data_IF_056528022266
#
_entry.id   IF_056528022266
#
_cell.length_a   1.000
_cell.length_b   1.000
_cell.length_c   1.000
_cell.angle_alpha   90.00
_cell.angle_beta   90.00
_cell.angle_gamma   90.00
#
_symmetry.space_group_name_H-M   'P 1'
#
loop_
_entity.id
_entity.type
_entity.pdbx_description
1 polymer ?
#
# COMPACT_ATOMS: atom_id res chain seq x y z
N UNK A 1 18.32 -28.42 -39.16
CA UNK A 1 16.91 -28.20 -38.42
C UNK A 1 17.20 -28.09 -36.93
N UNK A 2 17.54 -27.42 -36.69
CA UNK A 2 17.71 -26.88 -34.86
C UNK A 2 16.37 -25.47 -34.80
N UNK A 3 15.08 -26.06 -35.14
CA UNK A 3 14.59 -25.11 -34.09
C UNK A 3 14.29 -24.69 -32.93
N UNK A 4 15.01 -25.58 -31.86
CA UNK A 4 15.17 -25.47 -30.61
C UNK A 4 16.24 -24.48 -29.90
N UNK A 5 16.83 -23.92 -30.99
CA UNK A 5 17.81 -22.73 -30.80
C UNK A 5 17.45 -21.38 -31.03
N UNK A 6 16.14 -21.31 -31.49
CA UNK A 6 15.25 -19.89 -32.28
C UNK A 6 14.37 -19.98 -30.65
N UNK A 7 13.40 -20.57 -30.12
CA UNK A 7 12.75 -20.50 -29.37
C UNK A 7 13.32 -20.41 -28.30
N UNK A 8 14.39 -21.08 -27.57
CA UNK A 8 14.79 -20.28 -26.64
C UNK A 8 15.23 -18.95 -26.72
N UNK A 9 15.77 -18.45 -27.58
CA UNK A 9 16.65 -16.76 -28.07
C UNK A 9 15.00 -16.26 -27.44
N UNK A 10 13.91 -16.68 -28.23
CA UNK A 10 12.75 -15.81 -28.03
C UNK A 10 12.26 -15.45 -26.87
N UNK A 11 12.28 -16.45 -26.06
CA UNK A 11 11.94 -16.69 -24.97
C UNK A 11 12.14 -16.28 -23.57
N UNK A 12 13.72 -15.84 -24.38
CA UNK A 12 14.44 -15.41 -23.20
C UNK A 12 14.67 -13.47 -23.23
N UNK A 13 14.45 -12.95 -24.73
CA UNK A 13 14.14 -12.03 -25.37
C UNK A 13 13.00 -11.64 -24.41
N UNK A 14 11.68 -11.99 -24.42
CA UNK A 14 10.51 -11.99 -24.33
C UNK A 14 10.44 -11.68 -22.76
N UNK A 15 11.56 -12.59 -21.76
CA UNK A 15 11.34 -12.58 -20.44
C UNK A 15 12.16 -11.08 -20.07
N UNK A 16 12.74 -10.81 -20.73
CA UNK A 16 13.89 -9.20 -20.49
C UNK A 16 12.84 -8.53 -20.79
N UNK A 17 12.15 -8.49 -21.79
CA UNK A 17 11.38 -7.53 -22.44
C UNK A 17 10.30 -7.47 -20.93
N UNK A 18 9.30 -8.27 -20.46
CA UNK A 18 8.52 -8.62 -19.58
C UNK A 18 9.07 -7.68 -18.30
N UNK A 19 10.53 -8.00 -17.77
CA UNK A 19 11.20 -7.58 -16.95
C UNK A 19 10.70 -5.76 -17.13
N UNK A 20 11.29 -5.11 -18.00
CA UNK A 20 11.39 -3.96 -18.34
C UNK A 20 9.71 -3.59 -18.69
N UNK A 21 8.62 -4.17 -19.37
CA UNK A 21 7.53 -3.31 -18.95
C UNK A 21 6.62 -3.66 -18.06
N UNK A 22 6.85 -4.69 -16.76
CA UNK A 22 6.65 -4.70 -15.65
C UNK A 22 6.96 -3.55 -14.50
N UNK A 23 8.14 -3.16 -15.00
CA UNK A 23 8.57 -2.15 -14.32
C UNK A 23 8.79 -0.58 -14.11
N UNK A 24 7.87 -0.21 -15.66
CA UNK A 24 6.99 0.77 -16.43
C UNK A 24 5.74 1.14 -15.92
N UNK A 25 4.94 -0.61 -15.83
CA UNK A 25 3.80 -0.38 -15.33
C UNK A 25 4.02 0.21 -13.70
N UNK A 26 5.09 -0.73 -13.00
CA UNK A 26 5.35 -0.01 -11.30
C UNK A 26 5.14 1.30 -11.30
N UNK A 27 6.41 1.77 -11.78
CA UNK A 27 6.99 3.58 -12.06
C UNK A 27 5.87 4.36 -12.44
N UNK A 28 5.19 3.96 -13.21
CA UNK A 28 4.21 4.73 -13.69
C UNK A 28 3.12 4.87 -13.09
N UNK A 29 2.46 4.05 -12.30
CA UNK A 29 1.76 3.91 -11.45
C UNK A 29 2.01 4.38 -10.02
N UNK A 30 2.84 3.97 -9.46
CA UNK A 30 3.85 4.76 -8.25
C UNK A 30 3.50 6.25 -8.51
N UNK A 31 3.80 6.89 -9.71
CA UNK A 31 4.12 8.38 -10.09
C UNK A 31 2.63 9.06 -9.93
N UNK A 32 1.97 8.25 -10.52
CA UNK A 32 0.29 8.77 -10.96
C UNK A 32 0.31 8.35 -9.38
N UNK A 33 -0.04 7.68 -8.82
CA UNK A 33 -0.58 7.59 -7.44
C UNK A 33 -0.10 8.48 -6.28
N UNK A 34 1.33 9.22 -6.45
CA UNK A 34 2.10 9.84 -5.62
C UNK A 34 1.30 11.24 -6.46
N UNK A 35 1.06 11.62 -7.52
CA UNK A 35 0.40 13.06 -7.65
C UNK A 35 -0.56 12.79 -7.27
N UNK A 36 -1.68 11.77 -7.23
CA UNK A 36 -3.10 12.03 -6.26
C UNK A 36 -2.78 12.40 -5.59
N UNK A 37 -2.06 11.48 -4.25
CA UNK A 37 -1.60 12.07 -2.85
C UNK A 37 -1.60 12.82 -2.85
N UNK A 38 -0.28 13.58 -3.65
CA UNK A 38 0.17 15.02 -3.01
C UNK A 38 -0.64 16.10 -3.24
N UNK A 39 -1.64 16.09 -4.15
CA UNK A 39 -2.86 16.81 -4.98
C UNK A 39 -3.99 16.38 -3.89
N UNK A 40 -4.37 15.67 -3.22
CA UNK A 40 -5.21 15.36 -2.22
C UNK A 40 -4.77 15.95 -1.14
N UNK A 41 -3.59 16.25 -0.61
CA UNK A 41 -2.88 16.43 0.91
C UNK A 41 -3.14 18.31 0.87
N UNK A 42 -2.74 18.68 -0.51
CA UNK A 42 -2.47 20.02 -0.91
C UNK A 42 -4.16 20.64 -0.55
N UNK A 43 -4.99 20.06 -1.24
CA UNK A 43 -6.45 20.49 -0.79
C UNK A 43 -6.83 20.46 0.34
N UNK A 44 -6.53 19.14 1.19
CA UNK A 44 -6.88 19.43 2.43
C UNK A 44 -6.58 20.71 3.40
N UNK A 45 -4.55 20.57 2.97
CA UNK A 45 -4.31 21.86 3.50
C UNK A 45 -4.82 23.29 3.59
N UNK A 46 -5.14 23.41 2.21
CA UNK A 46 -5.64 24.16 1.61
C UNK A 46 -7.45 24.80 2.42
N UNK A 47 -8.14 23.69 2.73
CA UNK A 47 -9.42 23.51 3.39
C UNK A 47 -8.97 24.02 5.07
N UNK A 48 -8.50 23.06 5.77
CA UNK A 48 -8.46 22.56 7.08
C UNK A 48 -7.43 23.92 7.90
N UNK A 49 -7.99 24.44 8.86
CA UNK A 49 -6.77 25.46 9.78
C UNK A 49 -5.65 24.29 10.22
N UNK A 50 -4.68 25.32 10.63
CA UNK A 50 -3.27 24.81 10.78
C UNK A 50 -3.07 24.13 12.31
N UNK A 51 -3.63 24.26 13.10
CA UNK A 51 -4.18 23.12 13.93
C UNK A 51 -4.76 21.97 13.93
N UNK A 52 -5.84 21.80 12.86
CA UNK A 52 -6.47 20.52 12.85
C UNK A 52 -5.60 20.07 11.80
N UNK A 53 -5.31 20.61 10.74
CA UNK A 53 -3.86 19.66 9.91
C UNK A 53 -3.20 19.23 11.01
N UNK A 54 -2.28 19.70 11.08
CA UNK A 54 -1.61 19.22 12.28
C UNK A 54 -1.79 18.12 13.08
N UNK A 55 -2.80 18.53 13.80
CA UNK A 55 -3.82 17.18 14.57
C UNK A 55 -3.76 15.73 13.45
N UNK A 56 -4.67 15.85 12.62
CA UNK A 56 -4.39 14.65 11.85
C UNK A 56 -3.06 14.24 10.81
N UNK A 57 -2.04 14.88 10.61
CA UNK A 57 -0.97 14.99 10.13
C UNK A 57 0.06 14.16 11.59
N UNK A 58 -0.66 14.49 12.64
CA UNK A 58 -0.19 13.68 13.99
C UNK A 58 -0.58 12.29 14.10
N UNK A 59 -2.00 12.11 13.93
CA UNK A 59 -2.36 10.58 13.76
C UNK A 59 -2.20 9.55 12.64
N UNK A 60 -1.82 10.49 11.53
CA UNK A 60 -1.65 9.60 10.74
C UNK A 60 -0.09 9.19 10.83
N UNK A 61 0.59 10.16 11.33
CA UNK A 61 2.15 9.81 11.60
C UNK A 61 2.16 8.41 12.44
N UNK A 62 1.02 8.39 13.44
CA UNK A 62 1.26 7.20 14.64
C UNK A 62 0.63 6.03 13.89
N UNK A 63 -0.41 5.89 13.03
CA UNK A 63 -0.32 5.21 12.47
C UNK A 63 0.11 4.25 11.62
N UNK A 64 1.03 5.15 10.95
CA UNK A 64 2.12 4.53 9.91
C UNK A 64 3.47 3.88 10.43
N UNK A 65 3.46 4.31 11.71
CA UNK A 65 4.33 3.48 12.73
C UNK A 65 4.48 2.08 12.98
N UNK A 66 2.80 1.86 12.63
CA UNK A 66 2.21 0.51 12.70
C UNK A 66 3.04 -0.82 11.82
N UNK A 67 3.51 0.00 10.99
CA UNK A 67 4.58 -1.16 9.62
C UNK A 67 5.48 -1.55 10.29
N UNK A 68 5.93 -1.26 11.57
CA UNK A 68 6.74 -2.05 12.21
C UNK A 68 5.99 -3.45 12.69
N UNK A 69 4.34 -3.19 13.02
CA UNK A 69 4.01 -4.50 13.15
C UNK A 69 4.02 -5.81 12.16
N UNK A 70 3.89 -5.57 10.74
CA UNK A 70 4.05 -6.46 9.82
C UNK A 70 5.56 -6.93 9.97
N UNK A 71 5.35 -8.41 10.10
CA UNK A 71 6.19 -9.43 10.47
C UNK A 71 6.65 -10.16 9.00
N UNK A 72 7.65 -9.84 8.73
CA UNK A 72 8.58 -9.76 7.29
C UNK A 72 8.58 -8.79 6.74
N UNK A 73 9.43 -8.13 6.43
CA UNK A 73 9.54 -6.56 5.29
C UNK A 73 8.66 -6.95 4.27
N UNK A 74 8.24 -5.93 3.94
CA UNK A 74 7.64 -5.85 2.87
C UNK A 74 8.66 -6.64 1.67
N UNK A 75 9.56 -6.11 1.67
CA UNK A 75 10.67 -6.64 0.87
C UNK A 75 11.13 -8.71 1.23
N UNK A 76 11.18 -8.76 2.03
CA UNK A 76 10.99 -10.51 2.58
C UNK A 76 9.77 -11.04 2.21
N UNK A 77 8.33 -10.11 2.07
CA UNK A 77 7.38 -10.82 1.38
C UNK A 77 7.53 -11.05 0.18
N UNK A 78 7.82 -9.57 -0.35
CA UNK A 78 7.96 -10.17 -1.83
C UNK A 78 8.81 -11.27 -2.77
N UNK A 79 10.13 -11.35 -1.86
CA UNK A 79 10.45 -12.66 -2.43
C UNK A 79 10.50 -13.80 -1.77
N UNK A 80 9.69 -14.00 -0.67
CA UNK A 80 8.73 -15.21 -0.36
C UNK A 80 7.68 -15.71 -1.17
N UNK A 81 6.88 -14.61 -1.83
CA UNK A 81 5.87 -14.79 -2.45
C UNK A 81 6.32 -15.30 -4.10
N UNK A 82 7.60 -15.31 -4.39
CA UNK A 82 7.94 -15.83 -5.66
C UNK A 82 8.73 -16.87 -5.39
N UNK A 83 9.10 -17.64 -4.44
CA UNK A 83 10.02 -18.70 -4.08
C UNK A 83 9.51 -19.57 -3.24
N UNK A 84 8.88 -19.10 -1.93
CA UNK A 84 8.17 -20.27 -1.02
C UNK A 84 6.61 -19.81 -0.35
N UNK A 85 5.63 -20.05 -1.79
CA UNK A 85 4.19 -19.02 -1.62
C UNK A 85 3.48 -20.41 -0.28
N UNK A 86 3.84 -21.28 0.18
CA UNK A 86 3.24 -21.82 1.50
C UNK A 86 3.58 -21.36 2.67
N UNK A 87 4.92 -20.20 3.02
CA UNK A 87 5.03 -19.58 4.27
C UNK A 87 3.93 -18.23 4.03
N UNK A 88 3.51 -17.95 2.76
CA UNK A 88 2.93 -16.49 3.16
C UNK A 88 1.72 -16.22 4.25
N UNK A 89 0.55 -17.58 4.23
CA UNK A 89 -0.54 -17.52 4.72
C UNK A 89 0.01 -17.44 6.45
N UNK A 90 1.54 -18.09 6.63
CA UNK A 90 1.60 -18.05 8.36
C UNK A 90 2.50 -16.67 8.55
N UNK A 91 2.77 -16.07 7.92
CA UNK A 91 3.24 -14.58 7.40
C UNK A 91 2.19 -13.47 7.78
N UNK A 92 1.54 -13.95 7.16
CA UNK A 92 0.18 -12.64 6.86
C UNK A 92 -0.56 -13.16 8.51
N UNK A 93 -0.58 -14.71 9.26
CA UNK A 93 -1.29 -14.96 10.37
C UNK A 93 -0.66 -13.47 11.44
N UNK A 94 0.68 -14.05 11.30
CA UNK A 94 1.69 -13.12 12.27
C UNK A 94 1.68 -12.17 12.49
N UNK A 95 1.53 -11.54 10.78
CA UNK A 95 0.93 -9.87 11.09
C UNK A 95 -0.09 -9.81 11.75
N UNK A 96 -1.24 -10.35 11.61
CA UNK A 96 -2.35 -10.08 12.04
C UNK A 96 -2.50 -10.17 13.36
N UNK A 97 -1.48 -10.94 13.87
CA UNK A 97 -1.65 -10.98 15.76
C UNK A 97 -0.62 -9.59 16.20
N UNK A 98 0.19 -9.18 15.84
CA UNK A 98 1.12 -8.23 15.73
C UNK A 98 0.59 -6.63 15.51
N UNK A 99 -0.57 -7.04 14.85
CA UNK A 99 -1.09 -5.81 14.03
C UNK A 99 -2.24 -5.44 15.20
N UNK A 100 -2.94 -6.69 15.59
CA UNK A 100 -3.76 -6.53 16.92
C UNK A 100 -3.18 -5.65 17.77
N UNK A 101 -2.27 -6.37 18.66
CA UNK A 101 -1.55 -5.85 19.56
C UNK A 101 -0.88 -4.52 19.33
N UNK A 102 -0.60 -4.08 17.92
CA UNK A 102 0.13 -2.75 17.67
C UNK A 102 -0.79 -1.43 18.14
N UNK A 103 -1.95 -1.98 17.40
CA UNK A 103 -3.43 -0.83 17.19
C UNK A 103 -3.71 -1.00 18.60
N UNK A 104 -3.82 -2.30 19.41
CA UNK A 104 -4.24 -2.09 21.09
C UNK A 104 -3.59 -1.02 21.80
N UNK A 105 -2.43 -1.07 21.53
CA UNK A 105 -0.98 -0.11 22.09
C UNK A 105 -0.75 1.43 21.29
N UNK A 106 -1.34 1.39 20.60
CA UNK A 106 -1.41 2.75 19.77
C UNK A 106 -3.08 3.12 20.29
N UNK A 107 -3.60 2.71 20.22
CA UNK A 107 -4.99 3.62 21.30
C UNK A 107 -4.91 3.54 22.79
N UNK A 108 -4.22 3.22 23.21
CA UNK A 108 -3.83 3.30 24.79
C UNK A 108 -3.00 4.47 24.79
N UNK A 109 -2.34 4.94 23.47
CA UNK A 109 -0.96 6.19 23.71
C UNK A 109 -2.47 7.26 23.20
N UNK A 110 -3.32 7.08 21.82
CA UNK A 110 -3.46 8.32 21.85
C UNK A 110 -5.38 8.07 22.09
N UNK A 111 -5.48 7.53 22.66
CA UNK A 111 -7.08 7.38 23.46
C UNK A 111 -8.69 7.48 22.55
N UNK A 112 -8.09 7.57 21.22
CA UNK A 112 -9.57 7.63 20.03
C UNK A 112 -9.52 6.26 19.54
N UNK A 113 -10.75 5.55 19.04
CA UNK A 113 -11.15 4.21 18.74
C UNK A 113 -11.04 4.25 17.37
N UNK A 114 -10.88 5.50 16.68
CA UNK A 114 -10.29 5.74 14.92
C UNK A 114 -9.29 5.03 14.73
N UNK A 115 -7.86 5.46 15.47
CA UNK A 115 -7.08 4.64 15.29
C UNK A 115 -6.59 3.47 14.72
N UNK A 116 -7.12 2.75 15.55
CA UNK A 116 -7.66 0.83 15.38
C UNK A 116 -8.17 0.68 14.24
N UNK A 117 -8.89 1.20 13.72
CA UNK A 117 -9.24 1.14 12.18
C UNK A 117 -8.57 1.52 10.99
N UNK A 118 -7.39 3.00 11.32
CA UNK A 118 -7.00 3.32 10.39
C UNK A 118 -5.66 2.57 10.18
N UNK A 119 -5.08 2.10 11.33
CA UNK A 119 -3.70 0.91 11.39
C UNK A 119 -4.21 -0.12 10.90
N UNK A 120 -5.22 -1.16 11.10
CA UNK A 120 -5.72 -2.17 10.69
C UNK A 120 -6.20 -1.84 8.98
N UNK A 121 -6.38 -0.66 8.32
CA UNK A 121 -6.86 -0.58 7.01
C UNK A 121 -5.48 -0.20 6.48
N UNK A 122 -4.50 0.16 7.18
CA UNK A 122 -3.17 0.67 6.15
C UNK A 122 -2.67 -0.58 6.12
N UNK A 123 -2.37 -1.68 7.17
CA UNK A 123 -1.91 -2.74 6.93
C UNK A 123 -2.40 -3.71 6.16
N UNK A 124 -3.38 -3.99 6.10
CA UNK A 124 -4.21 -4.72 5.03
C UNK A 124 -3.89 -3.92 3.47
N UNK A 125 -3.97 -2.79 3.30
CA UNK A 125 -4.02 -2.37 2.05
C UNK A 125 -2.45 -2.88 1.83
N UNK A 126 -0.88 -2.21 2.43
CA UNK A 126 0.20 -2.71 2.13
C UNK A 126 0.60 -3.66 1.68
N UNK A 127 0.29 -5.21 2.83
CA UNK A 127 0.03 -6.20 2.68
C UNK A 127 -0.36 -6.70 1.48
N UNK A 128 -1.20 -6.67 0.68
CA UNK A 128 -2.01 -6.89 -0.18
C UNK A 128 -0.91 -6.30 -1.39
N UNK A 129 -0.65 -5.14 -1.47
CA UNK A 129 0.18 -4.28 -2.11
C UNK A 129 1.49 -4.89 -2.89
N UNK A 130 1.75 -5.18 -1.15
CA UNK A 130 3.14 -6.04 -1.30
C UNK A 130 3.54 -7.52 -1.81
N UNK A 131 2.55 -8.05 -1.80
CA UNK A 131 1.53 -9.27 -2.31
C UNK A 131 1.76 -9.50 -3.76
N UNK A 132 1.00 -8.38 -4.16
CA UNK A 132 0.59 -8.46 -5.95
C UNK A 132 1.81 -8.11 -6.30
N UNK A 133 2.63 -7.25 -5.76
CA UNK A 133 4.02 -6.74 -6.06
C UNK A 133 4.94 -8.14 -6.10
N UNK A 134 4.69 -8.57 -5.35
CA UNK A 134 6.12 -9.96 -4.99
C UNK A 134 5.40 -11.21 -5.99
N UNK A 135 3.77 -11.23 -5.87
CA UNK A 135 3.74 -12.32 -7.00
C UNK A 135 4.05 -12.02 -8.97
N UNK A 136 4.91 -10.92 -8.91
CA UNK A 136 4.58 -10.60 -10.38
C UNK A 136 3.64 -10.20 -11.02
N UNK A 137 2.51 -9.66 -10.04
CA UNK A 137 1.27 -8.97 -10.95
C UNK A 137 0.98 -7.81 -11.36
N UNK A 138 1.83 -7.31 -11.84
CA UNK A 138 1.96 -6.11 -12.18
C UNK A 138 0.41 -4.99 -12.60
N UNK A 139 0.16 -5.78 -13.50
CA UNK A 139 -1.42 -4.87 -14.04
C UNK A 139 -2.15 -4.53 -12.72
N UNK A 140 -2.07 -5.88 -12.06
CA UNK A 140 -3.32 -5.87 -11.10
C UNK A 140 -2.82 -4.81 -9.75
N UNK A 141 -1.16 -5.24 -9.33
CA UNK A 141 -0.51 -3.83 -8.60
C UNK A 141 -1.08 -2.82 -9.01
N UNK A 142 -0.71 -1.98 -10.44
CA UNK A 142 -1.24 -1.15 -10.91
C UNK A 142 -2.75 -0.65 -10.69
N UNK A 143 -3.66 -1.67 -11.05
CA UNK A 143 -5.03 -1.18 -10.37
C UNK A 143 -5.59 -1.14 -9.51
N UNK A 144 -4.63 -1.91 -8.19
CA UNK A 144 -5.58 -1.70 -6.72
C UNK A 144 -4.59 -0.35 -6.26
N UNK A 145 -3.62 -0.01 -6.28
CA UNK A 145 -2.66 1.08 -6.20
C UNK A 145 -3.12 2.50 -6.56
N UNK A 146 -4.53 2.56 -8.11
CA UNK A 146 -4.89 3.48 -8.69
C UNK A 146 -6.43 3.80 -7.61
N UNK A 147 -6.44 2.35 -7.47
CA UNK A 147 -7.94 2.00 -7.23
C UNK A 147 -8.00 3.16 -5.55
N UNK A 148 -7.51 2.56 -4.69
CA UNK A 148 -6.91 2.92 -3.44
C UNK A 148 -6.95 4.29 -3.07
N UNK A 149 -5.91 5.10 -3.83
CA UNK A 149 -5.81 6.57 -4.34
C UNK A 149 -6.93 7.17 -4.66
N UNK A 150 -7.94 6.91 -6.13
CA UNK A 150 -8.50 7.20 -6.19
C UNK A 150 -9.94 7.59 -5.15
N UNK A 151 -10.14 5.97 -4.60
CA UNK A 151 -11.16 6.27 -3.57
C UNK A 151 -10.36 6.71 -2.40
N UNK A 152 -9.39 7.23 -2.06
CA UNK A 152 -9.06 8.15 -0.36
C UNK A 152 -9.36 9.60 -1.07
N UNK A 153 -8.94 10.07 -2.53
CA UNK A 153 -9.06 11.09 -2.87
C UNK A 153 -10.69 11.37 -3.10
N UNK A 154 -11.42 10.88 -3.22
CA UNK A 154 -12.89 10.88 -3.25
C UNK A 154 -14.35 10.93 -2.16
N UNK A 155 -13.88 9.99 -1.68
CA UNK A 155 -14.10 9.52 -0.42
C UNK A 155 -13.48 10.58 0.70
N UNK A 156 -12.46 11.04 0.96
CA UNK A 156 -11.51 12.12 1.77
C UNK A 156 -12.44 13.20 1.30
N UNK A 157 -12.36 14.10 0.32
CA UNK A 157 -12.92 15.12 -0.33
C UNK A 157 -14.44 14.92 -0.07
N UNK A 158 -15.06 13.94 -0.76
CA UNK A 158 -16.57 14.20 -0.14
C UNK A 158 -16.96 14.43 1.13
N UNK A 159 -16.20 13.52 2.15
CA UNK A 159 -16.69 13.36 3.65
C UNK A 159 -15.65 14.62 4.22
N UNK A 160 -14.54 15.40 4.26
CA UNK A 160 -14.16 16.19 4.11
C UNK A 160 -15.08 17.90 4.64
N UNK A 161 -15.79 17.94 3.29
CA UNK A 161 -16.95 18.62 2.76
C UNK A 161 -18.21 18.90 4.04
N UNK A 162 -18.29 17.33 4.38
CA UNK A 162 -19.73 16.97 5.07
C UNK A 162 -19.71 17.23 6.58
N UNK A 163 -18.33 16.65 6.83
CA UNK A 163 -17.70 16.41 8.12
C UNK A 163 -16.38 17.43 8.70
N UNK A 164 -16.16 17.99 7.99
CA UNK A 164 -15.05 18.86 8.65
C UNK A 164 -13.73 17.74 8.38
N UNK A 165 -12.57 17.97 9.86
CA UNK A 165 -11.92 17.53 9.94
C UNK A 165 -11.54 15.97 10.29
N UNK A 166 -12.94 15.70 10.61
CA UNK A 166 -13.19 13.85 11.08
C UNK A 166 -13.10 13.23 10.02
N UNK A 167 -13.64 14.01 8.10
CA UNK A 167 -14.03 13.50 7.30
C UNK A 167 -12.94 13.27 6.37
N UNK A 168 -11.43 13.87 7.09
CA UNK A 168 -10.39 13.17 6.00
C UNK A 168 -10.03 11.91 6.08
#
# INVERSE_FOLDING_TARGET
MNENGKDEDQSNIRNKLFGHTGLVIIGSADIIGNAISATFWLIVASLLSVKEYGEISYFVAIASLGICCVVGSPQALTVYSTRHQKIIPTLLLLTLIFTVIGSLIAFLIVQRFEIITLIFSFIILDVSLTLLLGKKLYSKYSKFLLTQKILQFVIGISLSFSLGVNGV
#
